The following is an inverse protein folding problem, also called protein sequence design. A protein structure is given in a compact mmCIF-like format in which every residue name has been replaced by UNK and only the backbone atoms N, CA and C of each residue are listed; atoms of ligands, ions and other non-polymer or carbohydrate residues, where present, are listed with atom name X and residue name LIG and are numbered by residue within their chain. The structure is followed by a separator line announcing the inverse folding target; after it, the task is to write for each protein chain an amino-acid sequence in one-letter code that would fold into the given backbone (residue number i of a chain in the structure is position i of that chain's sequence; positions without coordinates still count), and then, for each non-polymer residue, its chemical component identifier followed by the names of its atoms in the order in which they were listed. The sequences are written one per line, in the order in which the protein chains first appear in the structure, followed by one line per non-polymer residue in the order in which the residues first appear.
data_IF_464773792735
#
_entry.id   IF_464773792735
#
_cell.length_a   1.000
_cell.length_b   1.000
_cell.length_c   1.000
_cell.angle_alpha   90.00
_cell.angle_beta   90.00
_cell.angle_gamma   90.00
#
_symmetry.space_group_name_H-M   'P 1'
#
loop_
_entity.id
_entity.type
_entity.pdbx_description
1 polymer ?
#
# COMPACT_ATOMS: atom_id res chain seq x y z
N UNK A 1 -12.38 -7.22 -0.11
CA UNK A 1 -11.59 -7.17 -1.38
C UNK A 1 -12.92 -5.74 -2.09
N UNK A 2 -12.36 -4.47 -1.98
CA UNK A 2 -12.70 -3.56 -2.84
C UNK A 2 -13.11 -3.51 -4.26
N UNK A 3 -13.77 -3.98 -4.40
CA UNK A 3 -13.95 -3.68 -6.51
C UNK A 3 -14.20 -2.12 -6.29
N UNK A 4 -13.35 -1.56 -6.82
CA UNK A 4 -13.75 -0.09 -7.49
C UNK A 4 -14.28 -0.59 -8.60
N UNK A 5 -15.48 -1.03 -8.96
CA UNK A 5 -16.53 -0.83 -10.53
C UNK A 5 -16.03 0.41 -10.69
N UNK A 6 -15.68 1.25 -11.56
CA UNK A 6 -15.73 2.37 -11.90
C UNK A 6 -15.45 2.92 -13.40
N UNK A 7 -15.92 2.15 -14.37
CA UNK A 7 -15.71 2.33 -15.60
C UNK A 7 -16.23 1.68 -16.86
N UNK A 8 -17.49 1.44 -16.66
CA UNK A 8 -18.17 1.24 -17.83
C UNK A 8 -17.89 2.05 -19.35
N UNK A 9 -17.27 1.12 -20.11
CA UNK A 9 -16.59 1.52 -21.24
C UNK A 9 -17.52 1.94 -22.44
N UNK A 10 -17.79 2.92 -22.90
CA UNK A 10 -18.37 3.21 -23.99
C UNK A 10 -17.78 4.88 -24.18
N UNK A 11 -17.43 5.81 -23.07
CA UNK A 11 -17.34 7.57 -23.94
C UNK A 11 -16.11 7.78 -23.31
N UNK A 12 -15.24 8.18 -23.99
CA UNK A 12 -14.16 9.22 -24.10
C UNK A 12 -13.95 10.35 -22.69
N UNK A 13 -15.28 10.66 -22.80
CA UNK A 13 -15.57 11.68 -21.07
C UNK A 13 -15.28 10.58 -20.02
N UNK A 14 -14.77 9.41 -19.43
CA UNK A 14 -14.53 8.80 -18.87
C UNK A 14 -12.88 8.81 -18.89
N UNK A 15 -12.75 8.38 -19.45
CA UNK A 15 -11.33 9.03 -20.38
C UNK A 15 -10.38 10.15 -19.73
N UNK A 16 -10.99 11.09 -20.29
CA UNK A 16 -11.02 12.47 -19.73
C UNK A 16 -11.24 13.02 -18.49
N UNK A 17 -12.26 12.40 -17.38
CA UNK A 17 -12.32 12.56 -16.47
C UNK A 17 -11.28 11.84 -15.42
N UNK A 18 -10.80 10.75 -16.25
CA UNK A 18 -9.51 10.24 -15.43
C UNK A 18 -8.29 11.05 -15.52
N UNK A 19 -8.10 11.26 -16.43
CA UNK A 19 -6.84 12.35 -16.53
C UNK A 19 -6.74 13.50 -16.47
N UNK A 20 -7.89 14.16 -16.33
CA UNK A 20 -8.45 15.66 -15.86
C UNK A 20 -8.05 15.97 -14.54
N UNK A 21 -7.25 15.14 -13.80
CA UNK A 21 -6.79 15.47 -12.57
C UNK A 21 -5.11 15.53 -12.39
N UNK A 22 -4.71 16.60 -11.34
CA UNK A 22 -3.44 16.83 -11.36
C UNK A 22 -2.30 15.81 -10.45
N UNK A 23 -3.09 15.12 -9.84
CA UNK A 23 -1.93 13.99 -8.98
C UNK A 23 -1.92 12.90 -9.84
N UNK A 24 -3.50 12.75 -10.92
CA UNK A 24 -2.90 10.85 -11.52
C UNK A 24 -2.32 11.70 -12.55
N UNK A 25 -2.40 12.73 -13.11
CA UNK A 25 -1.54 12.89 -13.94
C UNK A 25 0.15 13.16 -13.48
N UNK A 26 0.82 13.68 -12.44
CA UNK A 26 1.87 13.18 -11.54
C UNK A 26 2.52 11.94 -11.46
N UNK A 27 0.99 11.04 -11.30
CA UNK A 27 1.74 9.87 -10.43
C UNK A 27 1.89 8.84 -12.11
N UNK A 28 0.88 9.00 -13.74
CA UNK A 28 1.29 8.69 -14.42
C UNK A 28 2.73 9.02 -15.19
N UNK A 29 3.25 10.38 -14.89
CA UNK A 29 5.32 10.51 -15.33
C UNK A 29 6.10 10.63 -14.63
N UNK A 30 5.67 10.10 -13.43
CA UNK A 30 6.24 9.22 -12.29
C UNK A 30 6.37 8.05 -12.46
N UNK A 31 5.62 7.30 -12.91
CA UNK A 31 5.42 5.75 -13.23
C UNK A 31 6.43 5.57 -14.72
N UNK A 32 6.23 6.64 -15.48
CA UNK A 32 6.73 6.51 -16.70
C UNK A 32 8.18 6.17 -17.01
N UNK A 33 8.64 7.33 -15.71
CA UNK A 33 10.26 7.18 -15.60
C UNK A 33 10.75 5.85 -14.81
N UNK A 34 9.92 5.25 -13.96
CA UNK A 34 10.56 4.39 -12.85
C UNK A 34 9.27 3.78 -12.31
N UNK A 35 9.49 1.76 -11.74
CA UNK A 35 8.62 1.65 -10.85
C UNK A 35 8.50 1.74 -9.61
N UNK A 36 7.65 2.41 -9.11
CA UNK A 36 7.52 2.70 -7.78
C UNK A 36 6.67 2.11 -6.71
N UNK A 37 6.85 2.06 -5.11
CA UNK A 37 5.89 1.89 -4.09
C UNK A 37 5.01 2.74 -3.86
N UNK A 38 3.89 2.16 -3.01
CA UNK A 38 2.86 3.63 -2.67
C UNK A 38 3.30 4.77 -1.97
N UNK A 39 4.55 3.91 -0.74
CA UNK A 39 5.07 4.95 -0.09
C UNK A 39 6.28 5.55 -0.99
N UNK A 40 6.38 5.84 -1.60
CA UNK A 40 7.62 6.37 -2.44
C UNK A 40 7.14 7.03 -2.87
N UNK A 41 5.29 7.14 -3.54
CA UNK A 41 4.40 8.21 -4.42
C UNK A 41 4.01 8.84 -3.48
N UNK A 42 4.07 8.49 -2.01
CA UNK A 42 3.13 9.71 -1.15
C UNK A 42 4.38 10.46 -0.98
N UNK A 43 5.56 10.42 -0.57
CA UNK A 43 6.81 10.91 -0.41
C UNK A 43 7.11 11.90 -1.26
N UNK A 44 7.11 11.40 -2.66
CA UNK A 44 7.46 12.42 -3.96
C UNK A 44 6.15 13.53 -3.69
N UNK A 45 5.00 13.00 -4.05
CA UNK A 45 3.60 14.21 -4.30
C UNK A 45 3.25 14.73 -3.49
N UNK A 46 3.67 14.15 -1.73
CA UNK A 46 3.25 14.73 -0.49
C UNK A 46 1.76 14.52 -0.51
N UNK A 47 0.89 13.55 -1.06
CA UNK A 47 -0.07 12.89 -0.61
C UNK A 47 -0.39 12.07 0.49
N UNK A 48 -1.56 11.94 1.00
CA UNK A 48 -1.87 10.94 1.65
C UNK A 48 -1.88 9.89 1.43
N UNK A 49 -1.67 8.54 2.02
CA UNK A 49 -1.08 7.59 1.00
C UNK A 49 -2.49 6.18 0.89
N UNK A 50 -3.89 6.98 1.64
CA UNK A 50 -5.15 6.78 0.86
C UNK A 50 -5.57 7.48 -0.13
N UNK A 51 -5.27 8.34 -0.70
CA UNK A 51 -5.41 9.55 -1.88
C UNK A 51 -4.65 8.56 -2.75
N UNK A 52 -3.13 8.39 -2.71
CA UNK A 52 -2.24 7.67 -3.68
C UNK A 52 -3.02 6.48 -3.88
N UNK A 53 -3.79 5.85 -2.76
CA UNK A 53 -4.22 4.23 -3.49
C UNK A 53 -5.37 4.48 -3.92
N UNK A 54 -6.07 5.43 -4.05
CA UNK A 54 -7.42 5.25 -4.51
C UNK A 54 -7.19 5.61 -5.70
N UNK A 55 -5.85 6.35 -5.75
CA UNK A 55 -5.77 7.33 -7.22
C UNK A 55 -5.10 5.98 -8.22
N UNK A 56 -4.41 5.00 -7.29
CA UNK A 56 -3.48 3.81 -8.40
C UNK A 56 -4.61 2.93 -8.45
N UNK A 57 -5.96 2.76 -7.76
CA UNK A 57 -6.84 1.73 -8.43
C UNK A 57 -7.55 2.28 -9.76
N UNK A 58 -8.26 3.38 -8.97
CA UNK A 58 -8.46 4.12 -10.89
C UNK A 58 -7.72 3.97 -11.96
N UNK A 59 -6.43 4.32 -11.33
CA UNK A 59 -5.86 3.82 -13.52
C UNK A 59 -5.23 2.75 -13.07
N UNK A 60 -5.42 1.82 -12.47
CA UNK A 60 -5.13 0.13 -12.41
C UNK A 60 -6.66 -0.56 -13.59
N UNK A 61 -8.04 -0.06 -13.01
CA UNK A 61 -9.33 -0.27 -13.52
C UNK A 61 -9.34 -0.26 -15.18
N UNK A 62 -8.49 1.33 -14.80
CA UNK A 62 -8.53 1.88 -16.17
C UNK A 62 -7.58 0.94 -17.18
N UNK A 63 -6.79 0.19 -16.74
CA UNK A 63 -5.12 -0.75 -17.16
C UNK A 63 -4.37 0.57 -18.05
N UNK A 64 -4.17 1.17 -17.04
CA UNK A 64 -2.99 2.10 -17.31
C UNK A 64 -2.19 2.10 -16.34
N UNK A 65 -2.18 1.80 -15.82
CA UNK A 65 -0.78 0.90 -14.49
C UNK A 65 -1.49 -0.69 -13.99
N UNK A 66 -0.07 -1.57 -13.97
CA UNK A 66 -0.23 -2.65 -13.39
C UNK A 66 0.47 -2.77 -12.34
N UNK A 67 -0.03 -3.22 -11.19
CA UNK A 67 0.60 -3.92 -9.78
C UNK A 67 1.58 -4.92 -9.93
N UNK A 68 2.65 -4.75 -9.30
CA UNK A 68 3.48 -5.96 -8.82
C UNK A 68 4.28 -6.00 -7.55
N UNK A 69 4.24 -7.76 -7.24
CA UNK A 69 4.21 -7.32 -5.77
C UNK A 69 6.26 -8.71 -6.13
N UNK A 70 7.20 -7.67 -5.06
CA UNK A 70 8.28 -8.02 -4.92
C UNK A 70 8.82 -7.51 -3.37
N UNK A 71 9.24 -8.88 -3.29
CA UNK A 71 9.91 -8.95 -1.22
C UNK A 71 9.34 -8.38 -0.58
N UNK A 72 7.84 -8.49 -1.02
CA UNK A 72 6.64 -8.37 0.39
C UNK A 72 5.89 -7.03 -0.12
N UNK A 73 6.29 -6.05 -0.77
CA UNK A 73 5.86 -4.62 -1.02
C UNK A 73 5.37 -4.72 -2.48
N UNK A 74 4.49 -3.83 -2.85
CA UNK A 74 3.48 -3.56 -3.79
C UNK A 74 3.99 -2.29 -4.53
N UNK A 75 5.11 -3.31 -5.86
CA UNK A 75 5.47 -2.10 -7.02
C UNK A 75 4.27 -1.30 -7.98
N UNK A 76 4.44 -0.14 -8.11
CA UNK A 76 3.54 0.13 -9.72
C UNK A 76 4.46 0.18 -10.83
N UNK A 77 3.82 0.21 -12.14
CA UNK A 77 4.37 0.48 -13.61
C UNK A 77 3.77 1.12 -14.14
N UNK A 78 3.78 1.36 -15.51
CA UNK A 78 2.58 1.45 -16.93
C UNK A 78 2.62 0.50 -17.48
N UNK A 79 1.19 0.25 -17.56
CA UNK A 79 0.96 -1.29 -18.34
C UNK A 79 1.78 -1.11 -19.83
N UNK A 80 2.21 -2.21 -19.92
CA UNK A 80 3.11 -2.39 -21.12
C UNK A 80 2.03 -2.39 -22.56
N UNK A 81 0.73 -2.77 -22.06
CA UNK A 81 -0.71 -2.10 -23.32
C UNK A 81 -0.38 -1.01 -23.96
N UNK A 82 0.12 0.12 -23.15
CA UNK A 82 -0.18 1.23 -23.12
C UNK A 82 1.21 1.97 -23.94
N UNK A 83 1.67 1.32 -23.89
CA UNK A 83 3.02 1.71 -24.54
C UNK A 83 3.42 0.97 -26.19
N UNK A 84 2.53 -0.32 -25.96
CA UNK A 84 2.33 -1.60 -26.96
C UNK A 84 0.70 -0.85 -28.24
N UNK A 85 0.62 0.33 -27.36
CA UNK A 85 -1.18 1.01 -27.72
C UNK A 85 -2.13 -0.30 -28.00
N UNK A 86 -1.94 -1.15 -27.36
CA UNK A 86 -2.66 -2.45 -27.48
C UNK A 86 -3.98 -2.51 -26.66
N UNK A 87 -4.15 -1.39 -25.96
CA UNK A 87 -4.95 -0.46 -25.00
C UNK A 87 -6.07 0.88 -25.69
N UNK A 88 -7.01 0.94 -25.35
CA UNK A 88 -7.85 2.45 -25.81
C UNK A 88 -6.96 3.61 -25.87
N UNK A 89 -5.89 3.96 -25.23
CA UNK A 89 -4.80 4.63 -24.64
C UNK A 89 -3.87 5.22 -25.76
N UNK A 90 -3.46 4.20 -26.53
CA UNK A 90 -2.13 3.47 -27.75
C UNK A 90 -1.53 4.96 -28.52
N UNK A 91 -3.08 5.81 -28.74
CA UNK A 91 -2.80 6.86 -29.35
C UNK A 91 -2.30 8.06 -28.79
N UNK A 92 -2.98 8.36 -27.39
CA UNK A 92 -3.00 9.35 -26.27
C UNK A 92 -1.67 9.57 -25.82
N UNK A 93 -1.20 8.48 -25.68
CA UNK A 93 0.03 8.32 -24.85
C UNK A 93 1.29 9.00 -24.67
N UNK A 94 1.64 8.53 -26.49
CA UNK A 94 2.84 9.92 -26.60
C UNK A 94 2.37 11.04 -26.69
N UNK A 95 1.36 11.91 -27.16
CA UNK A 95 0.72 12.86 -26.83
C UNK A 95 1.11 13.69 -25.24
N UNK A 96 0.58 12.81 -24.52
CA UNK A 96 0.52 13.00 -23.14
C UNK A 96 2.27 12.98 -22.32
N UNK A 97 2.89 12.05 -23.09
CA UNK A 97 4.45 11.95 -23.03
C UNK A 97 5.52 13.52 -23.26
N UNK A 98 4.84 13.81 -24.52
CA UNK A 98 5.48 15.10 -24.97
C UNK A 98 4.71 16.06 -23.93
N UNK A 99 3.93 16.41 -23.64
CA UNK A 99 3.20 17.27 -22.78
C UNK A 99 3.43 17.00 -21.06
N UNK A 100 4.16 15.97 -20.68
CA UNK A 100 4.47 15.52 -19.78
C UNK A 100 6.08 15.50 -19.35
N UNK A 101 7.05 16.15 -20.82
CA UNK A 101 8.14 16.36 -20.65
C UNK A 101 8.24 18.31 -21.14
N UNK A 102 7.39 18.47 -21.42
CA UNK A 102 7.01 20.36 -21.44
C UNK A 102 6.78 20.67 -20.02
N UNK A 103 5.62 19.78 -19.15
CA UNK A 103 5.13 20.11 -18.15
C UNK A 103 6.27 19.47 -16.81
N UNK A 104 7.46 18.98 -17.09
CA UNK A 104 8.21 18.68 -16.64
C UNK A 104 9.57 20.04 -16.02
N UNK A 105 9.20 20.85 -17.09
CA UNK A 105 9.77 22.28 -16.62
C UNK A 105 8.80 22.89 -15.86
N UNK A 106 7.85 22.56 -15.01
CA UNK A 106 7.55 23.31 -14.22
C UNK A 106 8.17 23.42 -12.79
N UNK A 107 7.88 24.46 -11.92
CA UNK A 107 8.40 24.06 -10.70
C UNK A 107 7.99 23.33 -9.66
N UNK A 108 6.51 22.78 -10.13
CA UNK A 108 6.30 21.68 -9.19
C UNK A 108 6.78 20.61 -10.10
N UNK A 109 6.97 20.14 -11.61
CA UNK A 109 7.40 18.82 -12.20
C UNK A 109 9.57 18.76 -11.60
N UNK A 110 9.88 19.69 -11.63
CA UNK A 110 11.13 19.88 -11.17
C UNK A 110 11.18 19.11 -9.74
N UNK A 111 9.98 19.79 -8.68
CA UNK A 111 10.59 19.38 -7.36
C UNK A 111 9.93 17.95 -7.35
N UNK A 112 9.32 17.54 -8.38
CA UNK A 112 8.85 16.00 -8.05
C UNK A 112 9.83 15.10 -8.73
N UNK A 113 11.06 15.77 -9.54
CA UNK A 113 12.01 15.43 -10.21
C UNK A 113 12.80 15.18 -9.28
N UNK A 114 13.15 16.03 -8.55
CA UNK A 114 14.39 16.22 -7.63
C UNK A 114 14.00 14.59 -6.68
N UNK A 115 12.75 15.23 -5.81
CA UNK A 115 12.24 13.77 -4.96
C UNK A 115 12.42 12.54 -5.81
N UNK A 116 12.14 12.39 -7.24
CA UNK A 116 12.61 10.92 -7.48
C UNK A 116 14.04 11.14 -7.61
N UNK A 117 14.93 11.65 -7.45
CA UNK A 117 15.81 11.75 -7.73
C UNK A 117 16.46 10.92 -6.31
N UNK A 118 16.30 11.89 -5.50
CA UNK A 118 16.29 11.66 -4.28
C UNK A 118 15.81 9.65 -3.35
N UNK A 119 14.83 9.47 -4.22
CA UNK A 119 14.36 7.96 -4.34
C UNK A 119 15.26 6.99 -4.49
N UNK A 120 15.78 7.42 -5.78
CA UNK A 120 16.86 6.86 -6.55
C UNK A 120 18.09 6.53 -5.92
N UNK A 121 18.73 7.88 -5.59
CA UNK A 121 19.89 7.95 -4.33
C UNK A 121 19.46 7.18 -3.11
N UNK A 122 18.35 6.97 -2.37
CA UNK A 122 18.15 5.76 -1.14
C UNK A 122 18.21 4.51 -1.61
N UNK A 123 17.42 4.42 -2.84
CA UNK A 123 17.66 3.05 -3.24
C UNK A 123 18.60 2.32 -3.15
N UNK A 124 19.85 2.87 -4.25
CA UNK A 124 20.77 2.59 -4.66
C UNK A 124 22.08 2.10 -3.26
N UNK A 125 21.83 3.59 -2.22
CA UNK A 125 22.33 3.57 -0.71
C UNK A 125 21.85 1.87 -0.13
N UNK A 126 20.04 1.77 -0.29
CA UNK A 126 19.59 0.58 0.57
C UNK A 126 20.67 -0.47 0.02
N UNK A 127 20.19 -0.34 -1.40
CA UNK A 127 21.05 -1.45 -2.00
C UNK A 127 22.25 -1.85 -1.91
N UNK A 128 22.95 -0.95 -1.62
CA UNK A 128 24.51 -0.84 -1.52
C UNK A 128 24.75 -1.28 0.49
N UNK A 129 23.97 -1.02 0.89
CA UNK A 129 23.96 -1.25 2.81
C UNK A 129 23.54 -2.35 2.85
N UNK A 130 22.77 -3.20 2.49
CA UNK A 130 22.03 -4.10 2.47
C UNK A 130 22.17 -5.50 1.40
N UNK A 131 22.69 -4.99 0.55
CA UNK A 131 23.67 -5.95 -0.95
C UNK A 131 24.08 -7.10 -0.72
N UNK A 132 23.48 -8.12 -1.21
CA UNK A 132 23.81 -9.69 -1.20
C UNK A 132 23.49 -10.43 0.21
N UNK A 133 22.56 -10.47 0.68
CA UNK A 133 22.38 -11.28 1.91
C UNK A 133 20.90 -10.80 2.37
N UNK A 134 20.01 -10.15 2.37
CA UNK A 134 18.85 -9.23 3.07
C UNK A 134 17.70 -10.72 2.88
N UNK A 135 17.73 -11.76 2.85
CA UNK A 135 17.30 -12.71 3.05
C UNK A 135 16.54 -13.23 4.40
N UNK A 136 15.27 -12.50 5.32
CA UNK A 136 15.11 -13.08 6.54
C UNK A 136 15.46 -12.40 7.67
N UNK A 137 15.52 -10.79 7.32
CA UNK A 137 15.46 -9.44 8.60
C UNK A 137 13.79 -9.33 8.71
N UNK A 138 12.92 -10.68 9.31
CA UNK A 138 11.74 -10.22 9.91
C UNK A 138 11.45 -8.81 10.24
N UNK A 139 10.59 -8.61 9.53
CA UNK A 139 9.54 -7.05 9.90
C UNK A 139 8.95 -7.28 10.95
N UNK A 140 9.78 -6.89 12.18
CA UNK A 140 8.97 -6.37 13.48
C UNK A 140 7.81 -5.94 13.20
N UNK A 141 6.34 -6.14 12.65
CA UNK A 141 5.27 -5.64 12.69
C UNK A 141 4.80 -5.60 13.64
N UNK A 142 4.09 -4.06 14.23
CA UNK A 142 3.92 -3.85 15.53
C UNK A 142 2.42 -4.54 15.89
N UNK A 143 2.23 -5.80 16.47
CA UNK A 143 1.29 -6.83 16.37
C UNK A 143 1.46 -7.78 16.81
N UNK A 144 2.33 -8.59 16.08
CA UNK A 144 3.17 -9.70 16.02
C UNK A 144 4.04 -10.21 17.00
N UNK A 145 4.58 -9.31 17.27
CA UNK A 145 5.68 -9.24 18.34
C UNK A 145 5.34 -9.16 19.90
N UNK A 146 3.94 -8.24 19.98
CA UNK A 146 3.32 -8.03 21.19
C UNK A 146 2.75 -9.41 21.77
N UNK A 147 2.34 -10.66 20.92
CA UNK A 147 1.43 -11.36 21.71
C UNK A 147 3.14 -12.42 22.61
N UNK A 148 4.37 -12.29 21.86
CA UNK A 148 5.47 -13.10 22.39
C UNK A 148 5.82 -12.69 23.36
N UNK A 149 6.10 -10.79 23.52
CA UNK A 149 6.00 -10.23 24.64
C UNK A 149 5.09 -10.05 25.84
N UNK A 150 3.76 -10.64 25.61
CA UNK A 150 3.03 -11.11 26.78
C UNK A 150 3.18 -11.89 27.20
N UNK A 151 3.44 -13.58 26.67
CA UNK A 151 3.36 -14.67 27.07
C UNK A 151 4.81 -14.42 27.88
N UNK A 152 5.86 -13.88 27.65
CA UNK A 152 7.47 -13.39 28.31
C UNK A 152 7.14 -12.92 29.45
N UNK A 153 6.39 -11.67 29.66
CA UNK A 153 6.26 -10.91 30.61
C UNK A 153 4.93 -11.80 31.60
N UNK A 154 4.17 -12.60 31.34
CA UNK A 154 3.22 -13.38 31.88
C UNK A 154 3.99 -14.43 32.81
N UNK A 155 5.53 -14.76 32.86
CA UNK A 155 5.91 -15.59 33.04
C UNK A 155 6.53 -14.99 34.19
N UNK A 156 7.11 -13.24 34.37
CA UNK A 156 7.27 -12.68 35.28
C UNK A 156 6.85 -12.07 35.79
N UNK A 157 5.60 -11.69 35.67
CA UNK A 157 4.15 -11.49 36.73
C UNK A 157 3.65 -12.61 38.23
N UNK A 158 3.34 -12.32 39.32
CA UNK A 158 2.77 -12.81 39.90
C UNK A 158 1.42 -13.24 39.55
N UNK A 159 0.91 -14.30 40.22
CA UNK A 159 -0.53 -14.64 39.89
C UNK A 159 -1.93 -13.88 40.03
N UNK A 160 -2.23 -12.67 38.90
CA UNK A 160 -2.68 -11.41 38.83
C UNK A 160 -4.07 -12.38 37.99
N UNK A 161 -5.25 -11.65 39.08
CA UNK A 161 -6.90 -11.56 38.27
C UNK A 161 -6.55 -10.90 37.31
N UNK A 162 -6.93 -11.57 35.71
CA UNK A 162 -6.87 -10.22 34.61
C UNK A 162 -8.70 -10.02 34.56
N UNK A 163 -9.51 -9.22 34.28
CA UNK A 163 -10.58 -9.14 33.57
C UNK A 163 -10.08 -9.13 31.97
N UNK A 164 -11.14 -10.66 31.32
CA UNK A 164 -10.99 -10.17 29.82
C UNK A 164 -12.00 -9.49 29.43
N UNK A 165 -11.40 -8.05 28.74
CA UNK A 165 -12.36 -7.46 27.79
C UNK A 165 -12.24 -7.86 26.18
N UNK A 166 -13.04 -8.87 26.07
CA UNK A 166 -12.61 -9.42 24.79
C UNK A 166 -13.39 -8.54 23.77
N UNK A 167 -12.18 -8.25 22.97
CA UNK A 167 -13.01 -7.12 21.64
C UNK A 167 -12.36 -8.74 20.58
N UNK A 168 -14.07 -8.88 20.33
CA UNK A 168 -13.90 -9.71 19.60
C UNK A 168 -13.31 -9.98 18.26
N UNK A 169 -12.23 -9.83 17.52
CA UNK A 169 -11.96 -9.80 16.16
C UNK A 169 -11.54 -11.01 16.10
N UNK A 170 -12.55 -12.03 14.85
CA UNK A 170 -12.82 -13.00 14.63
C UNK A 170 -11.33 -13.64 13.59
N UNK A 171 -11.01 -14.78 14.27
CA UNK A 171 -9.98 -15.27 13.58
C UNK A 171 -9.70 -16.79 13.89
N UNK A 172 -10.38 -17.46 13.62
CA UNK A 172 -10.06 -19.00 14.07
C UNK A 172 -9.05 -19.81 13.19
N UNK A 173 -7.97 -20.77 14.40
CA UNK A 173 -7.62 -22.01 13.70
C UNK A 173 -7.24 -22.16 15.36
N UNK A 174 -7.02 -23.95 15.29
CA UNK A 174 -7.28 -24.46 16.14
C UNK A 174 -5.42 -25.07 16.35
N UNK A 175 -5.24 -24.43 17.75
CA UNK A 175 -4.31 -25.95 18.46
C UNK A 175 -4.03 -25.27 19.51
N UNK A 176 -4.93 -26.20 20.88
CA UNK A 176 -4.69 -25.43 22.14
C UNK A 176 -3.77 -26.12 23.37
N UNK A 177 -3.53 -25.82 24.24
CA UNK A 177 -2.83 -26.63 25.04
C UNK A 177 -3.90 -25.56 26.38
N UNK A 178 -3.39 -26.89 27.67
CA UNK A 178 -4.01 -27.78 28.50
C UNK A 178 -5.39 -27.00 29.54
N UNK A 179 -6.12 -27.43 30.36
CA UNK A 179 -7.06 -27.23 30.93
C UNK A 179 -7.39 -26.11 31.57
N UNK A 180 -7.81 -24.73 31.32
CA UNK A 180 -7.89 -23.73 32.53
C UNK A 180 -9.39 -24.42 33.02
N UNK A 181 -9.60 -24.91 34.55
CA UNK A 181 -10.03 -24.97 35.25
C UNK A 181 -11.29 -24.06 35.46
N UNK A 182 -12.64 -24.22 34.85
CA UNK A 182 -13.20 -23.01 34.79
C UNK A 182 -14.02 -22.84 36.35
N UNK A 183 -13.65 -22.00 37.12
CA UNK A 183 -14.43 -21.74 37.94
C UNK A 183 -15.84 -20.76 37.67
N UNK A 184 -16.52 -21.77 37.81
CA UNK A 184 -18.02 -21.08 37.25
C UNK A 184 -18.20 -19.84 38.82
N UNK A 185 -18.42 -18.76 38.57
CA UNK A 185 -18.58 -17.63 38.87
C UNK A 185 -20.62 -18.34 39.21
N UNK A 186 -21.29 -18.34 40.52
CA UNK A 186 -22.36 -18.27 40.46
C UNK A 186 -22.41 -17.03 40.68
N UNK A 187 -23.51 -16.60 39.92
CA UNK A 187 -24.61 -15.07 39.94
C UNK A 187 -25.38 -15.01 41.09
N UNK A 188 -25.67 -14.37 42.45
CA UNK A 188 -26.30 -14.19 42.90
C UNK A 188 -27.54 -13.39 42.63
N UNK A 189 -29.02 -14.31 42.42
CA UNK A 189 -30.03 -13.69 41.74
C UNK A 189 -30.33 -12.51 42.90
N UNK A 190 -31.57 -11.91 41.88
CA UNK A 190 -31.87 -10.31 42.58
C UNK A 190 -33.72 -10.70 43.73
N UNK A 191 -33.21 -9.63 44.69
CA UNK A 191 -34.52 -9.89 45.13
C UNK A 191 -35.00 -10.57 46.80
N UNK A 192 -34.67 -9.86 47.88
CA UNK A 192 -36.38 -9.32 48.52
C UNK A 192 -35.54 -8.58 49.36
#
# INVERSE_FOLDING_TARGET
MNSCRLVDVIEPSGLFRLLGDEARLRLLRLLDRERLNVTELTGILGLAQSGVSRHLCLLKDAGLVIEEREAGFSYYRIAPAVRDRANGFGSLWPLLQEHFGAAGGGPAGRADDARLEEVRRMRRENFEAHGAGADERRQIVPGRSWAAWARALAHLLPPVRVADLGSRSGSSRSTGPPPCSRARAGWPAAVT
#
